data_IF_594567221085
#
_entry.id   IF_594567221085
#
_cell.length_a   1.000
_cell.length_b   1.000
_cell.length_c   1.000
_cell.angle_alpha   90.00
_cell.angle_beta   90.00
_cell.angle_gamma   90.00
#
_symmetry.space_group_name_H-M   'P 1'
#
loop_
_entity.id
_entity.type
_entity.pdbx_description
1 polymer ?
#
# COMPACT_ATOMS: atom_id res chain seq x y z
N UNK A 1 8.71 6.87 -3.23
CA UNK A 1 7.60 6.83 -3.98
C UNK A 1 6.74 5.58 -4.60
N UNK A 2 5.92 4.96 -4.39
CA UNK A 2 5.01 3.67 -4.50
C UNK A 2 4.54 4.00 -5.78
N UNK A 3 4.98 2.75 -6.81
CA UNK A 3 4.43 2.06 -8.05
C UNK A 3 3.17 1.45 -7.64
N UNK A 4 2.38 1.32 -8.55
CA UNK A 4 0.51 0.92 -8.29
C UNK A 4 0.87 -0.27 -9.05
N UNK A 5 0.96 -1.75 -8.75
CA UNK A 5 1.14 -2.63 -9.08
C UNK A 5 -0.21 -2.55 -9.69
N UNK A 6 -1.75 -2.95 -9.15
CA UNK A 6 -2.87 -3.29 -9.63
C UNK A 6 -3.74 -2.05 -8.68
N UNK A 7 -4.54 -1.43 -10.22
CA UNK A 7 -5.62 -0.52 -9.67
C UNK A 7 -6.85 -1.45 -8.46
N UNK A 8 -7.23 -0.41 -7.61
CA UNK A 8 -8.33 -0.67 -6.94
C UNK A 8 -8.75 0.44 -6.41
N UNK A 9 -10.27 0.36 -5.65
CA UNK A 9 -10.65 1.17 -4.71
C UNK A 9 -10.21 2.47 -3.63
N UNK A 10 -8.57 2.31 -3.48
CA UNK A 10 -8.26 3.24 -2.83
C UNK A 10 -7.04 3.35 -4.15
N UNK A 11 -6.24 2.80 -4.70
CA UNK A 11 -4.99 3.71 -5.66
C UNK A 11 -5.36 3.40 -6.68
N UNK A 12 -5.05 3.92 -7.80
CA UNK A 12 -4.85 3.91 -9.04
C UNK A 12 -4.00 4.87 -10.04
N UNK A 13 -2.60 5.42 -9.34
CA UNK A 13 -1.49 5.80 -9.73
C UNK A 13 -0.62 6.29 -8.72
N UNK A 14 0.52 6.12 -9.21
CA UNK A 14 2.00 6.22 -8.05
C UNK A 14 1.34 7.57 -7.24
N UNK A 15 1.89 7.08 -5.90
CA UNK A 15 1.74 7.72 -4.42
C UNK A 15 3.01 8.16 -3.73
N UNK A 16 3.34 9.07 -3.40
CA UNK A 16 4.30 9.79 -2.34
C UNK A 16 3.88 9.86 -1.13
N UNK A 17 4.60 8.61 -0.62
CA UNK A 17 4.39 8.66 1.10
C UNK A 17 5.70 8.69 1.93
N UNK A 18 5.32 8.27 3.47
CA UNK A 18 7.07 8.17 3.97
C UNK A 18 6.88 7.32 4.66
N UNK A 19 8.36 6.68 4.49
CA UNK A 19 8.55 5.73 5.07
C UNK A 19 9.77 5.77 6.02
N UNK A 20 9.82 5.36 7.32
CA UNK A 20 10.45 5.11 8.37
C UNK A 20 10.92 4.04 8.98
N UNK A 21 11.41 2.62 8.23
CA UNK A 21 11.21 1.42 8.79
C UNK A 21 12.65 0.89 8.03
N UNK A 22 13.06 -0.32 8.94
CA UNK A 22 14.38 -1.22 8.76
C UNK A 22 13.66 -2.62 7.98
N UNK A 23 12.50 -2.91 8.20
CA UNK A 23 12.39 -4.32 7.68
C UNK A 23 10.97 -4.18 6.91
N UNK A 24 11.00 -5.58 6.29
CA UNK A 24 9.81 -5.61 5.08
C UNK A 24 9.09 -7.23 5.73
N UNK A 25 8.20 -7.07 4.68
CA UNK A 25 7.73 -8.93 4.38
C UNK A 25 8.66 -9.11 3.74
N UNK A 26 9.69 -10.20 3.96
CA UNK A 26 10.78 -10.98 3.32
C UNK A 26 9.96 -12.01 2.34
N UNK A 27 8.48 -12.33 2.09
CA UNK A 27 7.73 -13.50 1.62
C UNK A 27 6.39 -13.41 2.13
N UNK A 28 5.50 -13.23 1.14
CA UNK A 28 3.97 -13.33 0.72
C UNK A 28 3.31 -14.43 0.55
N UNK A 29 2.28 -14.46 1.75
CA UNK A 29 1.60 -15.91 1.21
C UNK A 29 0.69 -15.58 -0.16
N UNK A 30 0.38 -16.29 -1.14
CA UNK A 30 -0.58 -16.44 -1.83
C UNK A 30 -1.72 -15.79 -1.36
N UNK A 31 -2.27 -15.95 -0.27
CA UNK A 31 -3.59 -14.98 0.06
C UNK A 31 -3.44 -13.03 -0.37
N UNK A 32 -2.15 -13.16 0.32
CA UNK A 32 -2.26 -11.88 -0.10
C UNK A 32 -1.71 -11.57 -1.53
N UNK A 33 -2.06 -10.28 -1.91
CA UNK A 33 -1.87 -9.75 -3.44
C UNK A 33 -1.01 -8.97 -2.99
N UNK A 34 0.08 -8.36 -3.76
CA UNK A 34 0.60 -7.08 -4.02
C UNK A 34 -0.01 -6.01 -5.17
N UNK A 35 -0.22 -5.17 -4.41
CA UNK A 35 -0.85 -3.72 -4.80
C UNK A 35 0.08 -3.14 -5.48
N UNK A 36 1.25 -2.37 -4.24
CA UNK A 36 2.11 -1.28 -4.47
C UNK A 36 3.64 -1.82 -4.10
N UNK A 37 4.87 -1.25 -4.75
CA UNK A 37 6.15 -1.31 -4.40
C UNK A 37 6.72 -0.37 -4.64
N UNK A 38 7.83 -0.27 -4.28
CA UNK A 38 9.06 0.65 -4.17
C UNK A 38 9.86 0.55 -4.84
N UNK A 39 11.33 1.09 -5.18
CA UNK A 39 12.88 0.67 -5.44
C UNK A 39 13.46 -0.12 -4.21
N UNK A 40 12.83 0.13 -2.78
CA UNK A 40 13.22 -0.46 -1.97
C UNK A 40 12.12 -1.20 -1.00
N UNK A 41 11.42 -1.45 -1.35
CA UNK A 41 10.91 -2.89 -0.79
C UNK A 41 9.75 -3.15 -2.13
N UNK A 42 9.16 -4.60 -1.97
CA UNK A 42 8.22 -5.56 -2.63
C UNK A 42 6.77 -5.23 -2.61
N UNK A 43 6.50 -4.84 -1.37
CA UNK A 43 5.20 -5.36 -0.91
C UNK A 43 5.10 -3.69 -0.25
N UNK A 44 4.66 -2.74 -0.50
CA UNK A 44 4.38 -1.94 -0.31
C UNK A 44 2.95 -1.43 0.33
N UNK A 45 2.21 -2.34 -0.12
CA UNK A 45 0.84 -2.37 -0.31
C UNK A 45 0.48 -3.58 -0.34
N UNK A 46 -0.26 -4.22 0.43
CA UNK A 46 -0.82 -5.81 0.10
C UNK A 46 -2.25 -5.42 0.32
N UNK A 47 -3.02 -6.65 -0.09
CA UNK A 47 -4.51 -6.90 0.05
C UNK A 47 -4.69 -8.84 0.28
N UNK A 48 -5.62 -8.34 1.00
CA UNK A 48 -6.27 -9.88 1.35
C UNK A 48 -6.95 -10.32 0.57
N UNK A 49 -6.69 -11.37 -0.74
CA UNK A 49 -7.29 -11.66 -1.86
C UNK A 49 -8.52 -10.88 -2.28
N UNK A 50 -9.49 -10.84 -2.19
CA UNK A 50 -10.62 -10.06 -2.98
C UNK A 50 -11.57 -9.19 -1.76
N UNK A 51 -10.89 -9.42 -0.27
CA UNK A 51 -11.96 -8.77 0.80
C UNK A 51 -11.40 -7.12 0.70
N UNK A 52 -11.69 -6.39 1.51
CA UNK A 52 -11.28 -4.60 2.31
C UNK A 52 -10.27 -4.91 3.43
N UNK A 53 -9.61 -5.33 3.06
CA UNK A 53 -8.46 -5.74 4.22
C UNK A 53 -7.08 -5.77 3.69
N UNK A 54 -6.52 -4.62 3.80
CA UNK A 54 -5.36 -3.73 3.00
C UNK A 54 -4.21 -3.80 4.64
N UNK A 55 -3.15 -3.54 4.15
CA UNK A 55 -1.62 -2.95 4.66
C UNK A 55 -1.10 -2.69 3.72
N UNK A 56 -0.81 -1.38 4.71
CA UNK A 56 0.41 -0.44 4.01
C UNK A 56 2.07 -0.64 5.22
N UNK A 57 3.66 -0.69 4.46
CA UNK A 57 4.50 -0.55 4.91
C UNK A 57 5.11 0.38 5.06
N UNK A 58 4.40 2.09 4.48
CA UNK A 58 4.84 3.16 5.21
C UNK A 58 3.61 3.63 6.15
N UNK A 59 3.91 4.96 6.97
CA UNK A 59 2.80 6.04 7.59
C UNK A 59 2.07 6.64 6.51
N UNK A 60 0.94 6.06 6.43
CA UNK A 60 -0.12 6.92 5.52
C UNK A 60 -0.47 8.51 6.06
N UNK A 61 -0.42 8.65 7.63
CA UNK A 61 -0.58 9.40 8.20
C UNK A 61 -0.03 10.52 8.19
N UNK A 62 1.52 10.61 7.76
CA UNK A 62 2.59 11.35 7.45
C UNK A 62 2.80 11.98 5.87
N UNK A 63 1.77 11.65 5.16
CA UNK A 63 1.59 12.15 3.69
C UNK A 63 0.61 13.04 3.02
N UNK A 64 0.45 13.44 1.94
CA UNK A 64 -0.67 13.94 1.49
C UNK A 64 -1.53 12.96 0.82
N UNK A 65 -1.01 12.07 -0.36
CA UNK A 65 -1.00 10.96 -0.83
C UNK A 65 -1.73 9.65 0.24
N UNK A 66 -1.20 9.56 1.32
CA UNK A 66 -1.11 8.77 2.29
C UNK A 66 -2.85 9.19 3.29
N UNK A 67 -2.63 10.61 3.57
CA UNK A 67 -4.08 10.99 3.77
C UNK A 67 -5.52 10.90 2.94
N UNK A 68 -5.42 11.03 1.99
CA UNK A 68 -5.99 10.59 0.47
C UNK A 68 -6.44 9.33 0.85
N UNK A 69 -5.33 8.39 0.74
CA UNK A 69 -5.87 7.01 1.00
C UNK A 69 -6.21 6.35 2.05
N UNK A 70 -6.61 7.15 3.37
CA UNK A 70 -7.34 7.00 4.50
C UNK A 70 -8.96 7.06 4.33
N UNK A 71 -8.77 8.32 3.79
CA UNK A 71 -9.99 9.21 3.73
C UNK A 71 -10.73 7.86 2.65
N UNK A 72 -10.05 7.65 1.47
CA UNK A 72 -10.89 6.39 0.43
C UNK A 72 -11.12 5.49 1.04
N UNK A 73 -10.31 4.89 2.40
CA UNK A 73 -10.40 3.53 2.81
C UNK A 73 -11.66 3.53 3.62
N UNK A 74 -11.73 4.53 4.58
CA UNK A 74 -13.04 5.03 5.59
C UNK A 74 -14.26 5.55 4.33
N UNK A 75 -14.03 5.46 3.31
CA UNK A 75 -15.42 5.88 2.43
C UNK A 75 -15.71 4.65 1.34
N UNK A 76 -14.93 3.58 1.69
CA UNK A 76 -15.38 1.99 1.25
C UNK A 76 -16.57 1.32 2.31
#
# INVERSE_FOLDING_TARGET
TIEILQNNLLTNNSIDVFESHGFEISKLPNTLIPIGKSDNCNYEIIQYDKKLIFGTQFHPEMSLDGNNLIEKFCSL
#
